data_IF_318783756346
#
_entry.id   IF_318783756346
#
_cell.length_a   1.000
_cell.length_b   1.000
_cell.length_c   1.000
_cell.angle_alpha   90.00
_cell.angle_beta   90.00
_cell.angle_gamma   90.00
#
_symmetry.space_group_name_H-M   'P 1'
#
loop_
_entity.id
_entity.type
_entity.pdbx_description
1 polymer ?
#
# COMPACT_ATOMS: atom_id res chain seq x y z
N UNK A 1 3.76 7.95 -30.10
CA UNK A 1 4.22 7.60 -28.87
C UNK A 1 5.21 6.45 -28.49
N UNK A 2 4.62 5.08 -29.28
CA UNK A 2 4.82 3.47 -29.09
C UNK A 2 6.63 3.48 -29.65
N UNK A 3 6.91 4.69 -30.89
CA UNK A 3 8.74 4.44 -31.18
C UNK A 3 9.22 4.75 -30.33
N UNK A 4 8.74 5.97 -29.37
CA UNK A 4 9.42 6.47 -28.59
C UNK A 4 9.77 5.84 -27.21
N UNK A 5 8.80 4.98 -26.79
CA UNK A 5 9.03 3.89 -25.78
C UNK A 5 9.92 2.85 -26.07
N UNK A 6 9.94 1.92 -27.08
CA UNK A 6 10.99 1.41 -27.93
C UNK A 6 12.29 1.81 -27.54
N UNK A 7 12.43 3.17 -28.41
CA UNK A 7 14.08 3.73 -28.61
C UNK A 7 14.70 4.28 -27.36
N UNK A 8 13.72 4.50 -26.67
CA UNK A 8 14.20 4.68 -24.69
C UNK A 8 14.67 3.20 -23.97
N UNK A 9 13.60 2.29 -24.08
CA UNK A 9 14.13 0.90 -23.74
C UNK A 9 15.26 0.46 -24.42
N UNK A 10 15.42 0.67 -25.45
CA UNK A 10 17.13 0.42 -26.41
C UNK A 10 17.88 1.04 -26.14
N UNK A 11 17.61 2.06 -26.01
CA UNK A 11 18.65 3.13 -25.34
C UNK A 11 19.29 2.80 -23.63
N UNK A 12 18.43 2.60 -23.27
CA UNK A 12 18.67 1.91 -21.24
C UNK A 12 19.15 0.74 -21.11
N UNK A 13 19.01 -0.05 -22.20
CA UNK A 13 19.89 -1.74 -21.94
C UNK A 13 21.02 -1.21 -22.83
N UNK A 14 20.93 -0.48 -24.11
CA UNK A 14 22.78 -0.60 -24.73
C UNK A 14 23.97 0.70 -23.64
N UNK A 15 23.10 1.82 -22.67
CA UNK A 15 24.17 2.81 -21.78
C UNK A 15 24.08 1.86 -20.39
N UNK A 16 23.40 0.89 -20.03
CA UNK A 16 23.23 0.01 -18.68
C UNK A 16 23.00 1.02 -18.14
N UNK A 17 21.74 2.14 -17.99
CA UNK A 17 21.16 2.91 -16.97
C UNK A 17 19.54 2.86 -17.12
N UNK A 18 19.79 3.27 -15.83
CA UNK A 18 17.83 3.57 -15.69
C UNK A 18 17.06 4.81 -15.87
N UNK A 19 16.46 4.42 -16.78
CA UNK A 19 15.51 5.26 -17.33
C UNK A 19 14.03 5.91 -17.10
N UNK A 20 13.89 6.60 -16.39
CA UNK A 20 12.10 6.92 -15.65
C UNK A 20 11.60 7.88 -17.02
N UNK A 21 10.73 7.55 -17.13
CA UNK A 21 9.88 8.37 -18.02
C UNK A 21 8.13 8.90 -17.51
N UNK A 22 8.32 10.02 -17.22
CA UNK A 22 6.59 10.38 -16.73
C UNK A 22 5.86 10.11 -17.55
N UNK A 23 4.47 9.83 -17.64
CA UNK A 23 3.63 9.67 -18.34
C UNK A 23 2.33 10.20 -17.73
N UNK A 24 1.16 11.15 -18.33
CA UNK A 24 0.34 11.31 -17.82
C UNK A 24 -1.06 10.53 -18.29
N UNK A 25 -2.17 10.31 -16.92
CA UNK A 25 -2.95 9.39 -17.46
C UNK A 25 -4.33 9.91 -18.41
N UNK A 26 -4.73 9.29 -18.50
CA UNK A 26 -6.07 9.57 -19.52
C UNK A 26 -7.30 10.08 -18.46
N UNK A 27 -8.13 10.93 -18.55
CA UNK A 27 -9.03 11.73 -17.60
C UNK A 27 -9.97 10.55 -17.70
N UNK A 28 -10.05 9.43 -17.90
CA UNK A 28 -11.06 8.44 -17.54
C UNK A 28 -10.48 7.79 -16.11
N UNK A 29 -9.65 8.13 -15.69
CA UNK A 29 -9.65 8.05 -14.29
C UNK A 29 -10.91 8.74 -13.50
N UNK A 30 -10.77 9.85 -13.75
CA UNK A 30 -11.80 11.02 -13.48
C UNK A 30 -13.48 10.42 -13.32
N UNK A 31 -13.88 9.27 -14.45
CA UNK A 31 -15.15 9.06 -14.41
C UNK A 31 -15.27 7.47 -13.51
N UNK A 32 -14.02 7.29 -12.72
CA UNK A 32 -14.16 5.67 -11.76
C UNK A 32 -14.84 6.76 -10.08
N UNK A 33 -15.42 5.76 -9.66
CA UNK A 33 -15.47 6.22 -8.43
C UNK A 33 -14.63 6.54 -7.17
N UNK A 34 -13.60 5.91 -7.41
CA UNK A 34 -12.82 5.41 -6.47
C UNK A 34 -11.49 6.66 -6.99
N UNK A 35 -11.30 7.19 -8.61
CA UNK A 35 -10.43 8.01 -9.16
C UNK A 35 -8.90 7.39 -8.90
N UNK A 36 -8.93 5.78 -8.51
CA UNK A 36 -7.50 5.62 -8.77
C UNK A 36 -7.24 4.66 -9.80
N UNK A 37 -5.86 4.85 -10.27
CA UNK A 37 -5.05 4.59 -11.83
C UNK A 37 -5.03 3.37 -11.59
N UNK A 38 -5.18 3.06 -12.90
CA UNK A 38 -4.84 1.63 -13.43
C UNK A 38 -4.08 1.42 -14.62
N UNK A 39 -3.50 0.48 -14.82
CA UNK A 39 -2.91 0.48 -16.52
C UNK A 39 -3.73 0.46 -17.36
N UNK A 40 -5.26 0.38 -17.34
CA UNK A 40 -5.98 0.65 -18.53
C UNK A 40 -6.18 2.13 -18.50
N UNK A 41 -5.49 2.90 -17.98
CA UNK A 41 -5.60 4.30 -17.89
C UNK A 41 -4.38 5.00 -18.99
N UNK A 42 -3.20 4.10 -19.01
CA UNK A 42 -2.03 3.85 -19.71
C UNK A 42 -2.09 3.35 -20.85
N UNK A 43 -3.78 2.68 -21.28
CA UNK A 43 -3.67 1.93 -22.57
C UNK A 43 -3.93 2.95 -23.60
N UNK A 44 -4.35 4.50 -23.48
CA UNK A 44 -4.48 5.40 -24.68
C UNK A 44 -2.99 5.60 -25.09
N UNK A 45 -2.03 5.98 -24.35
CA UNK A 45 -0.62 5.44 -24.95
C UNK A 45 0.15 4.63 -25.79
N UNK A 46 -0.99 3.32 -25.68
CA UNK A 46 -0.76 2.38 -26.82
C UNK A 46 0.34 1.25 -26.41
N UNK A 47 1.71 1.70 -26.02
CA UNK A 47 3.03 0.92 -26.33
C UNK A 47 3.47 1.15 -24.93
N UNK A 48 3.66 2.14 -24.32
CA UNK A 48 4.78 2.33 -23.02
C UNK A 48 4.37 1.30 -21.91
N UNK A 49 2.67 0.50 -22.09
CA UNK A 49 2.40 -0.21 -20.94
C UNK A 49 3.45 -1.32 -21.24
N UNK A 50 3.34 -1.62 -22.47
CA UNK A 50 3.99 -3.02 -23.31
C UNK A 50 5.46 -3.15 -22.93
N UNK A 51 5.67 -1.79 -23.27
CA UNK A 51 7.47 -1.75 -23.23
C UNK A 51 8.15 -1.58 -22.09
N UNK A 52 7.44 -1.08 -20.69
CA UNK A 52 8.10 -0.75 -19.69
C UNK A 52 8.35 -2.02 -19.12
N UNK A 53 9.17 -2.02 -18.16
CA UNK A 53 9.86 -3.33 -17.10
C UNK A 53 9.03 -3.05 -15.97
N UNK A 54 8.96 -1.83 -15.68
CA UNK A 54 8.16 -1.23 -14.14
C UNK A 54 7.46 -0.15 -14.32
N UNK A 55 5.93 -0.21 -13.70
CA UNK A 55 5.19 1.10 -13.93
C UNK A 55 4.41 1.31 -12.56
N UNK A 56 4.83 2.59 -12.35
CA UNK A 56 4.50 2.91 -11.00
C UNK A 56 2.96 4.14 -11.33
N UNK A 57 2.12 3.94 -10.29
CA UNK A 57 1.52 4.92 -10.48
C UNK A 57 0.62 5.99 -8.90
N UNK A 58 1.30 6.56 -9.10
CA UNK A 58 0.90 7.73 -8.20
C UNK A 58 -0.68 8.41 -7.77
N UNK A 59 -1.21 7.70 -6.46
CA UNK A 59 -2.37 8.30 -6.36
C UNK A 59 -2.32 9.09 -5.02
N UNK A 60 -3.17 9.41 -4.65
CA UNK A 60 -3.52 10.48 -3.49
C UNK A 60 -5.40 11.09 -3.71
N UNK A 61 -5.88 10.07 -2.57
CA UNK A 61 -7.61 10.23 -2.43
C UNK A 61 -7.75 11.72 -1.91
N UNK A 62 -7.13 12.09 -0.68
CA UNK A 62 -7.34 13.43 -0.93
C UNK A 62 -7.67 14.64 -1.42
N UNK A 63 -6.76 14.09 -2.65
CA UNK A 63 -6.81 15.27 -4.10
C UNK A 63 -7.75 15.45 -4.61
N UNK A 64 -8.95 14.01 -4.76
CA UNK A 64 -10.06 13.63 -5.42
C UNK A 64 -11.06 13.72 -4.26
N UNK A 65 -11.06 14.26 -2.51
CA UNK A 65 -12.51 14.26 -1.59
C UNK A 65 -12.63 13.32 -1.12
N UNK A 66 -11.69 11.72 -1.33
CA UNK A 66 -11.87 10.81 -0.95
C UNK A 66 -11.53 10.76 0.70
N UNK A 67 -12.35 10.79 1.69
CA UNK A 67 -12.15 10.89 3.22
C UNK A 67 -11.10 9.64 4.09
N UNK A 68 -10.80 8.69 3.44
CA UNK A 68 -10.57 7.43 4.15
C UNK A 68 -9.85 6.52 2.98
N UNK A 69 -8.61 6.03 3.17
CA UNK A 69 -8.09 4.95 2.49
C UNK A 69 -7.85 3.83 3.22
N UNK A 70 -7.84 2.62 2.84
CA UNK A 70 -7.41 1.15 3.44
C UNK A 70 -6.12 0.91 3.04
N UNK A 71 -5.43 0.93 4.46
CA UNK A 71 -3.79 0.78 4.42
C UNK A 71 -3.64 -0.55 4.82
N UNK A 72 -3.30 -1.45 4.50
CA UNK A 72 -2.79 -2.92 4.64
C UNK A 72 -3.87 -3.61 5.73
N UNK A 73 -5.27 -3.95 5.25
CA UNK A 73 -6.46 -4.10 6.02
C UNK A 73 -6.77 -2.79 6.94
N UNK A 74 -6.29 -1.90 7.69
CA UNK A 74 -6.75 -1.19 8.36
C UNK A 74 -7.11 0.16 7.30
N UNK A 75 -8.48 0.81 7.96
CA UNK A 75 -8.85 2.39 7.15
C UNK A 75 -8.31 3.37 8.18
N UNK A 76 -8.14 4.11 7.38
CA UNK A 76 -7.13 5.57 8.08
C UNK A 76 -7.45 6.79 7.04
N UNK A 77 -7.44 7.91 7.90
CA UNK A 77 -7.81 9.10 7.08
C UNK A 77 -7.40 9.41 5.67
N UNK A 78 -7.42 9.87 5.09
CA UNK A 78 -6.46 10.11 3.36
C UNK A 78 -5.49 11.06 3.62
N UNK A 79 -5.67 11.79 4.76
CA UNK A 79 -5.13 13.33 4.42
C UNK A 79 -3.85 13.11 4.72
N UNK A 80 -3.02 13.59 3.53
CA UNK A 80 -1.65 13.45 3.60
C UNK A 80 -1.02 12.11 2.87
N UNK A 81 -2.09 10.99 3.04
CA UNK A 81 -1.46 9.55 2.64
C UNK A 81 -1.59 9.69 1.06
N UNK A 82 -0.39 9.25 0.58
CA UNK A 82 -0.22 8.97 -0.71
C UNK A 82 0.20 7.30 -0.97
N UNK A 83 -0.48 6.73 -2.34
CA UNK A 83 -0.59 5.52 -2.20
C UNK A 83 0.74 5.67 -3.60
N UNK A 84 1.77 4.85 -3.94
CA UNK A 84 2.82 4.08 -5.05
C UNK A 84 2.46 3.17 -5.20
N UNK A 85 0.92 2.66 -6.46
CA UNK A 85 0.74 1.88 -7.10
C UNK A 85 2.05 1.20 -7.77
N UNK A 86 2.46 0.13 -7.92
CA UNK A 86 3.16 -1.13 -8.20
C UNK A 86 2.29 -1.70 -9.33
N UNK A 87 1.93 -1.05 -10.87
CA UNK A 87 1.39 -1.59 -11.12
C UNK A 87 1.34 -2.55 -12.41
N UNK A 88 2.65 -2.68 -12.82
CA UNK A 88 3.69 -3.69 -13.24
C UNK A 88 5.00 -3.83 -12.68
N UNK A 89 5.39 -5.18 -12.49
CA UNK A 89 7.06 -4.88 -12.49
C UNK A 89 7.24 -6.61 -13.19
N UNK A 90 7.94 -6.63 -14.12
CA UNK A 90 8.38 -7.66 -14.96
C UNK A 90 8.92 -8.88 -14.10
N UNK A 91 9.87 -8.70 -12.71
CA UNK A 91 10.75 -9.15 -12.82
C UNK A 91 10.36 -9.26 -10.82
N UNK A 92 9.46 -8.98 -10.66
CA UNK A 92 8.59 -9.08 -8.85
C UNK A 92 7.26 -9.08 -8.33
N UNK A 93 6.89 -9.06 -7.84
CA UNK A 93 5.68 -8.52 -7.33
C UNK A 93 4.66 -7.17 -7.81
N UNK A 94 3.95 -7.54 -7.70
CA UNK A 94 3.25 -5.98 -7.94
C UNK A 94 2.40 -5.87 -6.51
N UNK A 95 2.15 -4.34 -6.31
CA UNK A 95 1.34 -3.90 -4.95
C UNK A 95 1.45 -2.56 -4.79
N UNK A 96 1.23 -2.45 -3.07
CA UNK A 96 0.83 -0.94 -3.29
C UNK A 96 2.37 -0.64 -1.65
N UNK A 97 2.80 0.81 -2.25
CA UNK A 97 3.27 1.59 -1.24
C UNK A 97 3.20 2.82 -0.60
N UNK A 98 2.63 2.36 0.46
CA UNK A 98 1.90 4.04 1.25
C UNK A 98 3.13 4.83 1.55
N UNK A 99 2.78 6.08 1.86
CA UNK A 99 3.99 7.12 1.92
C UNK A 99 3.09 8.48 2.13
N UNK A 100 3.53 9.21 3.19
CA UNK A 100 2.89 10.38 3.75
C UNK A 100 3.60 11.84 2.48
N UNK A 101 2.47 12.27 2.25
CA UNK A 101 2.72 13.61 1.52
C UNK A 101 2.84 14.88 2.35
N UNK A 102 3.64 15.80 2.32
CA UNK A 102 3.79 17.23 2.88
C UNK A 102 3.34 17.96 2.04
N UNK A 103 2.34 18.40 1.65
CA UNK A 103 1.81 19.50 1.02
C UNK A 103 2.65 21.07 0.93
N UNK A 104 3.50 20.97 2.16
CA UNK A 104 3.93 22.50 2.31
C UNK A 104 5.32 22.33 1.58
N UNK A 105 5.79 21.05 1.32
CA UNK A 105 7.37 20.93 0.62
C UNK A 105 7.19 20.54 -0.88
N UNK A 106 5.73 19.69 -1.38
CA UNK A 106 5.92 19.30 -2.29
C UNK A 106 7.15 17.73 -2.16
N UNK A 107 6.85 17.05 -1.08
CA UNK A 107 7.99 16.29 -0.75
C UNK A 107 7.13 15.02 -0.32
N UNK A 108 7.36 13.21 -0.47
CA UNK A 108 6.91 12.16 0.09
C UNK A 108 8.00 11.67 1.36
N UNK A 109 7.68 11.22 2.38
CA UNK A 109 8.46 10.81 3.57
C UNK A 109 7.79 8.94 3.60
N UNK A 110 8.46 8.29 4.40
CA UNK A 110 8.42 7.15 4.83
C UNK A 110 6.43 7.09 5.36
N UNK A 111 6.04 6.40 4.71
CA UNK A 111 4.74 6.36 5.64
C UNK A 111 5.03 5.81 7.60
N UNK A 112 4.61 6.30 8.33
CA UNK A 112 4.75 6.17 9.24
C UNK A 112 3.33 5.56 10.03
N UNK A 113 2.71 4.45 10.05
CA UNK A 113 1.18 4.33 11.28
C UNK A 113 1.57 4.63 12.40
N UNK A 114 1.11 6.28 12.68
CA UNK A 114 0.61 6.35 14.11
C UNK A 114 0.26 5.40 15.52
N UNK A 115 0.16 4.54 14.89
CA UNK A 115 -0.61 3.13 15.51
C UNK A 115 0.19 2.78 16.81
N UNK A 116 1.28 3.29 17.71
CA UNK A 116 1.94 2.89 18.54
C UNK A 116 1.92 3.69 19.64
N UNK A 117 1.53 5.24 19.82
CA UNK A 117 1.67 5.95 20.55
C UNK A 117 0.70 6.57 21.36
N UNK A 118 -1.07 5.76 20.94
CA UNK A 118 -2.14 5.68 21.46
C UNK A 118 -3.17 4.94 22.00
N UNK A 119 -1.73 4.24 22.68
CA UNK A 119 -2.93 3.40 23.72
C UNK A 119 -3.13 4.30 24.97
N UNK A 120 -4.76 3.88 25.05
CA UNK A 120 -4.63 5.24 26.41
C UNK A 120 -3.57 4.73 27.36
N UNK A 121 -3.38 5.93 28.21
CA UNK A 121 -2.04 5.26 29.24
C UNK A 121 -3.07 4.07 30.34
N UNK A 122 -2.47 3.31 30.40
CA UNK A 122 -3.14 1.95 31.80
C UNK A 122 -4.05 2.89 32.74
N UNK A 123 -5.17 2.68 33.16
CA UNK A 123 -5.83 3.09 34.26
C UNK A 123 -5.09 3.62 35.11
N UNK A 124 -4.71 4.65 35.81
CA UNK A 124 -4.03 4.74 36.91
C UNK A 124 -4.48 3.58 38.01
N UNK A 125 -3.49 2.88 38.63
CA UNK A 125 -4.33 1.80 39.40
C UNK A 125 -3.83 0.44 39.67
N UNK A 126 -3.72 -0.07 38.64
CA UNK A 126 -3.57 -1.34 38.61
C UNK A 126 -2.23 -1.94 38.81
N UNK A 127 -1.49 -1.71 39.94
CA UNK A 127 -0.49 -2.63 40.70
C UNK A 127 -0.53 -3.82 40.23
N UNK A 128 0.03 -4.53 39.56
CA UNK A 128 0.33 -5.85 39.01
C UNK A 128 1.25 -6.66 40.56
N UNK A 129 0.66 -6.90 41.88
CA UNK A 129 1.14 -7.89 42.30
C UNK A 129 1.92 -9.07 42.04
N UNK A 130 3.40 -8.91 41.98
CA UNK A 130 4.14 -9.76 41.65
C UNK A 130 4.50 -11.38 42.66
N UNK A 131 3.11 -11.19 43.85
CA UNK A 131 3.28 -12.32 44.59
C UNK A 131 2.42 -13.02 44.33
N UNK A 132 1.55 -13.38 43.54
CA UNK A 132 0.13 -14.51 43.25
C UNK A 132 0.92 -15.37 42.17
N UNK A 133 1.46 -16.31 42.42
CA UNK A 133 1.70 -17.79 42.08
C UNK A 133 0.46 -17.43 40.67
N UNK A 134 0.87 -18.12 39.70
CA UNK A 134 -0.16 -19.05 38.72
C UNK A 134 -0.08 -20.20 38.89
N UNK A 135 -1.35 -20.71 39.07
CA UNK A 135 -1.65 -22.06 39.02
C UNK A 135 -0.99 -22.67 38.26
N UNK A 136 -0.84 -24.28 38.11
CA UNK A 136 -0.24 -24.79 37.21
C UNK A 136 -1.80 -25.25 36.58
N UNK A 137 -1.22 -24.96 35.23
CA UNK A 137 -2.19 -25.03 33.96
C UNK A 137 -2.45 -26.35 34.16
N UNK A 138 -3.84 -26.67 34.33
CA UNK A 138 -4.83 -27.96 34.05
C UNK A 138 -4.62 -28.77 32.50
N UNK A 139 -3.76 -29.41 32.41
CA UNK A 139 -3.79 -29.43 31.37
C UNK A 139 -5.04 -31.15 30.94
N UNK A 140 -6.07 -30.88 30.71
CA UNK A 140 -7.20 -31.74 30.70
C UNK A 140 -7.06 -32.56 29.15
N UNK A 141 -7.03 -33.99 29.75
CA UNK A 141 -6.84 -34.88 28.76
C UNK A 141 -8.47 -35.67 28.99
N UNK A 142 -9.36 -35.47 28.07
CA UNK A 142 -10.37 -35.88 28.08
C UNK A 142 -10.39 -36.69 27.11
N UNK A 143 -10.41 -37.89 26.77
CA UNK A 143 -10.56 -39.70 25.81
C UNK A 143 -11.20 -40.18 26.93
N UNK A 144 -12.50 -40.43 25.84
CA UNK A 144 -13.32 -41.45 26.15
C UNK A 144 -14.06 -42.02 27.39
N UNK A 145 -15.37 -41.87 27.31
CA UNK A 145 -16.36 -43.10 27.20
C UNK A 145 -17.84 -43.12 27.52
N UNK A 146 -17.94 -44.46 27.26
CA UNK A 146 -20.13 -45.27 26.52
C UNK A 146 -20.82 -44.97 27.85
N UNK A 147 -21.98 -44.64 27.34
CA UNK A 147 -23.08 -45.56 28.35
C UNK A 147 -24.24 -44.27 28.61
N UNK A 148 -25.51 -45.56 27.87
CA UNK A 148 -26.91 -44.62 27.78
C UNK A 148 -27.67 -44.92 28.80
N UNK A 149 -29.04 -44.56 29.02
CA UNK A 149 -30.19 -45.27 29.26
C UNK A 149 -31.11 -44.33 28.08
#
# INVERSE_FOLDING_TARGET
>A
VASISRSLKALARELGVTVIALAQLSRRVEETRDHRPKLSHLRESGAIEQDADVVLLLYRPEAHGIPTINVNGVEVPSEGVAELIVAKQRNGPTGSVYMTFDKKCISFEPYEMEYASQAPPPPPGEFIDDTQTLPPADFDSGIDEFGGV
#
